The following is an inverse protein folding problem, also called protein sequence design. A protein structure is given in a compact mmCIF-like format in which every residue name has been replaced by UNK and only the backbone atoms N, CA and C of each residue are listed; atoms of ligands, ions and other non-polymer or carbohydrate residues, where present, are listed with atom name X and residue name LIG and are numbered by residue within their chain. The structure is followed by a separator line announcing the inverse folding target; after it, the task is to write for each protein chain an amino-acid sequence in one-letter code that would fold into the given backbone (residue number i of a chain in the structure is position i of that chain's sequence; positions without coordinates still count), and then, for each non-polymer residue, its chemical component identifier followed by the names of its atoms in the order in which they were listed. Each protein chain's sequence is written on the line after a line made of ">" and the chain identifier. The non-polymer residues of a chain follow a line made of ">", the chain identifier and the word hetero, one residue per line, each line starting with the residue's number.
data_IF_834714831086
#
_entry.id   IF_834714831086
#
_cell.length_a   1.000
_cell.length_b   1.000
_cell.length_c   1.000
_cell.angle_alpha   90.00
_cell.angle_beta   90.00
_cell.angle_gamma   90.00
#
_symmetry.space_group_name_H-M   'P 1'
#
loop_
_entity.id
_entity.type
_entity.pdbx_description
1 polymer ?
#
# COMPACT_ATOMS: atom_id res chain seq x y z
N UNK A 1 21.42 27.15 -1.62
CA UNK A 1 21.57 26.57 -0.91
C UNK A 1 20.86 24.60 -0.80
N UNK A 2 21.58 23.77 -0.36
CA UNK A 2 21.97 22.61 -0.65
C UNK A 2 20.61 22.00 0.32
N UNK A 3 19.23 21.29 -0.37
CA UNK A 3 18.62 20.66 0.68
C UNK A 3 18.99 19.57 1.16
N UNK A 4 19.03 19.55 2.48
CA UNK A 4 19.36 18.23 2.91
C UNK A 4 18.18 17.42 2.96
N UNK A 5 18.06 16.05 3.15
CA UNK A 5 17.60 15.40 3.54
C UNK A 5 17.09 13.84 4.38
N UNK A 6 16.44 13.83 5.53
CA UNK A 6 16.98 12.51 6.59
C UNK A 6 17.03 11.19 5.94
N UNK A 7 15.69 10.73 4.83
CA UNK A 7 15.52 9.98 4.16
C UNK A 7 15.35 10.00 2.73
N UNK A 8 16.51 9.25 1.89
CA UNK A 8 15.78 9.51 0.41
C UNK A 8 15.30 7.99 0.42
N UNK A 9 13.94 8.24 -0.75
CA UNK A 9 13.93 6.63 -0.72
C UNK A 9 13.07 6.53 -2.64
N UNK A 10 14.04 5.57 -3.34
CA UNK A 10 14.28 5.76 -4.71
C UNK A 10 13.32 4.49 -5.18
N UNK A 11 12.05 5.15 -6.26
CA UNK A 11 11.51 3.99 -6.09
C UNK A 11 9.93 4.52 -5.78
N UNK A 12 8.73 4.20 -6.18
CA UNK A 12 7.25 4.94 -5.74
C UNK A 12 6.64 3.65 -5.84
N UNK A 13 6.87 2.67 -6.06
CA UNK A 13 6.49 1.55 -5.98
C UNK A 13 5.89 1.06 -4.52
N UNK A 14 4.62 -0.09 -4.67
CA UNK A 14 4.13 -0.42 -2.78
C UNK A 14 5.30 -0.16 -1.95
N UNK A 15 6.61 -1.13 -1.96
CA UNK A 15 7.47 -1.19 -0.66
C UNK A 15 7.78 0.33 -0.53
N UNK A 16 8.01 1.46 -1.46
CA UNK A 16 8.54 2.56 -1.85
C UNK A 16 7.50 3.91 -0.83
N UNK A 17 6.12 3.66 -1.23
CA UNK A 17 5.22 4.58 -0.42
C UNK A 17 5.53 4.02 0.34
N UNK A 18 5.31 3.19 0.92
CA UNK A 18 5.16 2.44 2.83
C UNK A 18 6.21 3.17 3.61
N UNK A 19 7.68 3.00 2.70
CA UNK A 19 8.63 3.20 3.52
C UNK A 19 8.88 4.90 3.62
N UNK A 20 7.91 5.66 2.19
CA UNK A 20 8.60 7.10 2.44
C UNK A 20 7.44 7.54 3.35
N UNK A 21 5.76 6.71 3.47
CA UNK A 21 5.05 6.89 4.40
C UNK A 21 5.75 7.14 5.69
N UNK A 22 6.18 5.91 6.25
CA UNK A 22 6.93 5.72 7.24
C UNK A 22 7.36 6.73 8.35
N UNK A 23 8.69 6.97 7.31
CA UNK A 23 9.93 7.55 7.46
C UNK A 23 9.37 9.26 7.41
N UNK A 24 8.30 9.74 6.91
CA UNK A 24 7.31 11.06 6.76
C UNK A 24 6.69 11.08 8.10
N UNK A 25 6.26 9.91 8.30
CA UNK A 25 4.82 10.32 9.29
C UNK A 25 5.80 9.71 10.71
N UNK A 26 6.83 9.50 10.73
CA UNK A 26 8.03 9.58 12.01
C UNK A 26 8.52 11.02 12.43
N UNK A 27 8.49 12.16 11.35
CA UNK A 27 9.38 13.30 11.81
C UNK A 27 10.04 13.61 10.26
N UNK A 28 10.68 12.58 9.92
CA UNK A 28 12.01 13.02 9.06
C UNK A 28 11.79 13.47 7.81
N UNK A 29 12.69 14.32 7.24
CA UNK A 29 12.93 14.98 5.84
C UNK A 29 12.99 13.94 4.90
N UNK A 30 11.79 13.40 4.44
CA UNK A 30 12.00 12.26 2.95
C UNK A 30 11.73 12.90 1.83
N UNK A 31 12.47 12.81 1.05
CA UNK A 31 12.62 12.75 -0.24
C UNK A 31 12.18 11.65 -0.76
N UNK A 32 11.17 11.33 -1.93
CA UNK A 32 10.65 10.17 -3.00
C UNK A 32 11.53 10.65 -3.86
N UNK A 33 11.76 9.44 -4.83
CA UNK A 33 12.43 9.75 -6.20
C UNK A 33 11.52 8.89 -7.28
N UNK A 34 11.29 9.00 -8.26
CA UNK A 34 10.78 7.76 -8.94
C UNK A 34 10.96 8.50 -10.56
N UNK A 35 10.77 7.46 -11.20
CA UNK A 35 10.91 7.72 -12.87
C UNK A 35 9.85 8.53 -13.49
N UNK A 36 8.74 7.93 -13.11
CA UNK A 36 7.14 8.25 -13.67
C UNK A 36 6.55 8.37 -12.26
N UNK A 37 5.98 9.59 -11.85
CA UNK A 37 5.11 10.07 -10.97
C UNK A 37 3.52 10.01 -11.46
N UNK A 38 3.32 9.20 -12.59
CA UNK A 38 2.22 8.44 -12.97
C UNK A 38 2.02 6.89 -12.39
N UNK A 39 2.92 6.39 -12.42
CA UNK A 39 3.10 4.68 -11.75
C UNK A 39 3.85 5.13 -10.49
N UNK A 40 2.98 6.15 -9.68
CA UNK A 40 3.14 5.71 -7.97
C UNK A 40 1.86 4.79 -8.03
N UNK A 41 2.51 3.10 -6.76
CA UNK A 41 1.66 2.49 -6.69
C UNK A 41 1.40 1.60 -7.74
N UNK A 42 1.84 1.89 -8.99
CA UNK A 42 1.11 1.14 -9.74
C UNK A 42 1.00 -0.53 -9.56
N UNK A 43 -0.26 -1.13 -10.08
CA UNK A 43 -0.51 -2.97 -9.91
C UNK A 43 -0.21 -2.96 -11.25
N UNK A 44 1.06 -3.56 -11.89
CA UNK A 44 1.22 -3.70 -13.22
C UNK A 44 0.83 -5.61 -13.14
N UNK A 45 0.91 -7.02 -12.08
CA UNK A 45 -0.03 -8.24 -12.85
C UNK A 45 -1.22 -7.51 -12.37
N UNK A 46 -1.80 -8.39 -11.13
CA UNK A 46 -3.02 -8.42 -10.53
C UNK A 46 -3.80 -6.99 -10.20
N UNK A 47 -5.01 -6.67 -10.09
CA UNK A 47 -5.58 -5.62 -9.94
C UNK A 47 -6.59 -6.04 -8.50
N UNK A 48 -5.40 -6.97 -7.96
CA UNK A 48 -6.44 -7.74 -6.32
C UNK A 48 -4.91 -7.49 -4.94
N UNK A 49 -5.18 -7.20 -3.86
CA UNK A 49 -4.52 -7.12 -2.75
C UNK A 49 -5.27 -8.18 -1.87
N UNK A 50 -4.10 -8.60 -1.03
CA UNK A 50 -4.74 -9.77 0.13
C UNK A 50 -4.60 -11.29 -0.69
N UNK A 51 -5.05 -12.01 -0.34
CA UNK A 51 -5.25 -13.53 -0.34
C UNK A 51 -4.69 -14.49 0.73
N UNK A 52 -4.17 -15.82 0.44
CA UNK A 52 -3.67 -16.30 1.45
C UNK A 52 -2.18 -16.02 1.42
N UNK A 53 -1.82 -15.98 3.39
CA UNK A 53 -1.12 -14.79 3.93
C UNK A 53 -0.48 -13.52 3.40
N UNK A 54 -0.66 -13.34 1.78
CA UNK A 54 -0.70 -11.81 1.67
C UNK A 54 -2.05 -11.01 2.78
N UNK A 55 -3.03 -11.37 2.46
CA UNK A 55 -3.92 -11.01 3.62
C UNK A 55 -3.72 -10.25 4.85
N UNK A 56 -2.82 -11.20 5.42
CA UNK A 56 -2.33 -11.13 6.86
C UNK A 56 -1.77 -10.28 6.90
N UNK A 57 -0.41 -10.26 5.64
CA UNK A 57 0.68 -9.07 5.74
C UNK A 57 -0.09 -7.99 5.46
N UNK A 58 -1.38 -8.09 4.91
CA UNK A 58 -1.99 -6.23 4.78
C UNK A 58 -2.86 -5.81 5.76
N UNK A 59 -2.95 -6.95 6.65
CA UNK A 59 -3.17 -6.09 8.08
C UNK A 59 -2.53 -6.26 9.01
N UNK A 60 -1.36 -6.84 8.83
CA UNK A 60 0.12 -6.49 9.73
C UNK A 60 0.51 -4.89 9.35
N UNK A 61 0.52 -4.49 8.15
CA UNK A 61 1.08 -3.23 7.78
C UNK A 61 -0.27 -2.09 8.42
N UNK A 62 -1.32 -2.70 8.37
CA UNK A 62 -2.59 -1.82 8.50
C UNK A 62 -1.71 -1.71 9.95
N UNK A 63 -1.78 -2.51 11.16
CA UNK A 63 -1.51 -1.94 12.34
C UNK A 63 -0.44 -1.58 12.61
N UNK A 64 0.39 -1.55 12.09
CA UNK A 64 1.51 -0.72 11.80
C UNK A 64 1.61 0.66 11.75
N UNK A 65 0.47 1.26 11.17
CA UNK A 65 0.06 2.64 10.64
C UNK A 65 0.56 2.75 8.80
N UNK A 66 0.68 1.54 8.14
CA UNK A 66 1.04 1.60 6.92
C UNK A 66 -0.05 2.12 6.29
N UNK A 67 -0.21 1.80 4.71
CA UNK A 67 -0.91 2.77 4.15
C UNK A 67 -2.18 1.66 3.06
N UNK A 68 -1.65 0.50 2.57
CA UNK A 68 -1.88 -0.55 1.29
C UNK A 68 -3.50 -0.66 2.05
N UNK A 69 -3.44 -0.65 3.37
CA UNK A 69 -5.07 -1.47 3.69
C UNK A 69 -6.14 -0.34 3.47
N UNK A 70 -5.97 0.90 4.06
CA UNK A 70 -6.49 2.03 4.04
C UNK A 70 -6.96 2.14 2.42
N UNK A 71 -6.03 2.39 1.57
CA UNK A 71 -6.09 2.58 0.17
C UNK A 71 -7.25 1.42 -0.63
N UNK A 72 -6.94 0.07 -0.34
CA UNK A 72 -7.60 -1.24 -0.85
C UNK A 72 -9.02 -0.74 -0.13
N UNK A 73 -9.13 -0.62 1.11
CA UNK A 73 -10.39 -0.19 1.67
C UNK A 73 -11.45 0.73 1.23
N UNK A 74 -10.90 1.88 0.72
CA UNK A 74 -11.19 3.12 0.19
C UNK A 74 -11.63 2.79 -1.82
N UNK A 75 -10.90 1.82 -2.25
CA UNK A 75 -10.81 1.58 -3.75
C UNK A 75 -11.12 0.03 -4.19
N UNK A 76 -11.22 -0.85 -3.72
CA UNK A 76 -12.06 -1.88 -3.76
C UNK A 76 -13.04 -1.77 -4.54
N UNK A 77 -13.72 -3.11 -5.70
CA UNK A 77 -14.66 -3.46 -6.47
C UNK A 77 -15.40 -4.47 -5.54
N UNK A 78 -14.54 -5.44 -5.09
CA UNK A 78 -15.01 -6.49 -4.79
C UNK A 78 -14.57 -6.72 -3.39
N UNK A 79 -14.88 -7.11 -2.32
CA UNK A 79 -13.65 -7.96 -1.27
C UNK A 79 -14.38 -9.28 -1.00
N UNK A 80 -13.80 -10.10 -0.26
CA UNK A 80 -14.15 -11.28 0.16
C UNK A 80 -13.17 -12.29 0.78
N UNK A 81 -13.64 -12.73 1.84
CA UNK A 81 -13.03 -13.71 2.73
C UNK A 81 -13.34 -14.97 2.32
N UNK A 82 -11.29 -15.44 2.28
CA UNK A 82 -10.87 -16.62 1.15
C UNK A 82 -11.32 -18.08 2.90
N UNK A 83 -11.10 -19.48 2.66
CA UNK A 83 -11.24 -20.16 3.53
C UNK A 83 -11.96 -19.94 4.69
N UNK A 84 -13.54 -19.36 4.67
CA UNK A 84 -14.27 -19.13 5.60
C UNK A 84 -14.82 -21.06 5.81
N UNK A 85 -14.95 -22.10 5.53
CA UNK A 85 -14.94 -22.90 6.21
C UNK A 85 -14.19 -24.15 6.44
N UNK A 86 -12.75 -22.89 6.66
CA UNK A 86 -11.53 -24.19 7.50
C UNK A 86 -11.56 -23.53 8.58
N UNK A 87 -12.30 -22.73 9.34
CA UNK A 87 -11.85 -22.30 10.49
C UNK A 87 -10.80 -20.68 10.70
N UNK A 88 -11.16 -19.98 11.62
CA UNK A 88 -10.65 -18.71 11.50
C UNK A 88 -8.92 -18.48 11.12
N UNK A 89 -8.24 -19.80 11.69
CA UNK A 89 -6.70 -19.51 12.06
C UNK A 89 -6.12 -19.33 10.06
N UNK A 90 -6.86 -19.46 9.18
CA UNK A 90 -6.60 -20.10 7.80
C UNK A 90 -7.45 -19.21 7.32
N UNK A 91 -8.19 -18.13 7.81
CA UNK A 91 -9.03 -16.94 7.08
C UNK A 91 -8.08 -16.54 6.34
N UNK A 92 -7.94 -15.26 5.06
CA UNK A 92 -7.40 -14.32 4.91
C UNK A 92 -8.27 -13.25 3.58
N UNK A 93 -8.29 -12.02 4.16
CA UNK A 93 -9.17 -11.21 3.17
C UNK A 93 -8.32 -11.35 1.47
N UNK A 94 -9.26 -11.00 1.16
CA UNK A 94 -9.15 -10.49 -0.83
C UNK A 94 -9.76 -9.44 -1.12
N UNK A 95 -9.04 -8.39 -1.58
CA UNK A 95 -10.03 -7.61 -2.54
C UNK A 95 -9.02 -7.17 -3.93
N UNK A 96 -10.46 -7.10 -4.85
CA UNK A 96 -10.30 -6.97 -6.36
C UNK A 96 -10.33 -5.05 -5.73
N UNK A 97 -8.86 -4.45 -7.07
CA UNK A 97 -9.16 -2.90 -6.40
C UNK A 97 -9.38 -2.53 -7.58
N UNK A 98 -10.03 -1.51 -8.30
CA UNK A 98 -9.88 -0.44 -9.65
C UNK A 98 -8.34 0.11 -9.32
N UNK A 99 -7.79 -0.29 -10.68
CA UNK A 99 -6.08 0.02 -10.57
C UNK A 99 -6.10 1.54 -10.44
N UNK A 100 -6.88 2.24 -11.33
CA UNK A 100 -6.50 3.67 -11.46
C UNK A 100 -7.11 4.76 -10.30
N UNK A 101 -8.31 4.11 -9.15
CA UNK A 101 -8.56 4.52 -8.15
C UNK A 101 -7.33 4.55 -7.01
N UNK A 102 -6.87 3.39 -7.08
CA UNK A 102 -5.73 2.62 -5.80
C UNK A 102 -4.43 3.22 -5.98
N UNK A 103 -4.28 3.66 -7.97
CA UNK A 103 -3.37 4.54 -7.85
C UNK A 103 -3.33 5.99 -7.25
N UNK A 104 -4.39 6.66 -7.50
CA UNK A 104 -4.70 8.49 -7.25
C UNK A 104 -4.75 8.49 -5.48
N UNK A 105 -5.67 7.31 -5.19
CA UNK A 105 -5.57 7.77 -3.50
C UNK A 105 -4.32 7.52 -2.86
N UNK A 106 -3.26 6.56 -3.15
CA UNK A 106 -2.17 6.56 -3.00
C UNK A 106 -1.17 7.65 -3.49
N UNK A 107 -1.71 8.86 -4.15
CA UNK A 107 -1.25 9.88 -4.42
C UNK A 107 -1.52 11.01 -3.31
N UNK A 108 -2.51 11.00 -2.80
CA UNK A 108 -3.83 12.11 -2.21
C UNK A 108 -2.74 12.43 -1.26
N UNK A 109 -3.10 13.39 0.10
CA UNK A 109 -2.83 13.51 1.27
C UNK A 109 -3.63 13.24 2.10
N UNK A 110 -3.46 12.11 2.93
CA UNK A 110 -4.18 11.93 4.00
C UNK A 110 -4.45 13.33 5.26
#
# INVERSE_FOLDING_TARGET
>A
MVQEYDVIVIGAGHAGVEAGLASARRGAKTLMLTINLDNIAFMPCNPSVGGPAKGIVVREIDALGGQMAKTIDKTHIQMRMLNTGKGPAVRALRAQADKVLYQQEMKTRD
#
